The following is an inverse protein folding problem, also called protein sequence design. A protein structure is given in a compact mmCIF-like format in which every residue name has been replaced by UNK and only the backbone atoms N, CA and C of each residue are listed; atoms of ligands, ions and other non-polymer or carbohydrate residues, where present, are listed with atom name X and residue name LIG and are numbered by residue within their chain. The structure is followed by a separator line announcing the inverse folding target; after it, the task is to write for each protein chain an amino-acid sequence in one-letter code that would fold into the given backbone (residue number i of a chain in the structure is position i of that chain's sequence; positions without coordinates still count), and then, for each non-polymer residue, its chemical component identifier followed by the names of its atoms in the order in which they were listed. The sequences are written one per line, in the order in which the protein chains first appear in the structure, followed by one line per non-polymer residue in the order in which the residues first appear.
data_IF_774113258729
#
_entry.id   IF_774113258729
#
_cell.length_a   1.000
_cell.length_b   1.000
_cell.length_c   1.000
_cell.angle_alpha   90.00
_cell.angle_beta   90.00
_cell.angle_gamma   90.00
#
_symmetry.space_group_name_H-M   'P 1'
#
loop_
_entity.id
_entity.type
_entity.pdbx_description
1 polymer ?
#
# COMPACT_ATOMS: atom_id res chain seq x y z
N UNK A 1 -17.67 -5.32 -8.19
CA UNK A 1 -17.92 -3.86 -8.39
C UNK A 1 -16.65 -2.89 -8.59
N UNK A 2 -16.65 -2.73 -9.87
CA UNK A 2 -15.88 -1.53 -10.10
C UNK A 2 -15.73 -0.58 -9.39
N UNK A 3 -14.30 -0.30 -8.51
CA UNK A 3 -14.26 0.80 -7.65
C UNK A 3 -14.62 2.28 -8.42
N UNK A 4 -15.97 2.48 -7.74
CA UNK A 4 -16.46 3.86 -8.30
C UNK A 4 -15.53 5.32 -8.28
N UNK A 5 -14.35 4.98 -7.95
CA UNK A 5 -13.27 6.21 -8.35
C UNK A 5 -12.83 6.33 -9.23
N UNK A 6 -12.97 5.61 -10.65
CA UNK A 6 -12.33 5.40 -11.91
C UNK A 6 -11.64 6.78 -12.43
N UNK A 7 -12.87 8.14 -12.61
CA UNK A 7 -12.83 9.21 -13.04
C UNK A 7 -11.97 10.30 -11.96
N UNK A 8 -12.52 10.31 -11.17
CA UNK A 8 -12.29 10.90 -10.00
C UNK A 8 -10.26 10.58 -9.45
N UNK A 9 -10.08 9.69 -9.43
CA UNK A 9 -8.67 8.92 -9.60
C UNK A 9 -7.74 9.80 -10.29
N UNK A 10 -8.35 9.34 -11.66
CA UNK A 10 -7.04 10.15 -12.58
C UNK A 10 -6.97 11.79 -12.52
N UNK A 11 -7.79 12.75 -11.47
CA UNK A 11 -7.50 13.65 -11.13
C UNK A 11 -6.83 14.36 -10.18
N UNK A 12 -7.42 12.89 -9.10
CA UNK A 12 -6.24 13.61 -7.65
C UNK A 12 -5.34 12.72 -7.92
N UNK A 13 -4.97 11.79 -8.71
CA UNK A 13 -3.53 11.11 -8.97
C UNK A 13 -2.86 11.72 -10.37
N UNK A 14 -2.72 12.58 -10.72
CA UNK A 14 -1.99 13.02 -12.00
C UNK A 14 -0.54 13.20 -11.70
N UNK A 15 -0.21 13.12 -12.77
CA UNK A 15 1.81 13.24 -13.16
C UNK A 15 1.59 14.73 -12.42
N UNK A 16 1.26 15.54 -12.26
CA UNK A 16 1.82 16.87 -11.48
C UNK A 16 1.83 16.24 -9.86
N UNK A 17 0.86 15.74 -9.25
CA UNK A 17 1.24 15.15 -7.77
C UNK A 17 2.12 14.57 -7.83
N UNK A 18 1.89 13.53 -8.75
CA UNK A 18 3.33 12.28 -8.73
C UNK A 18 4.68 12.86 -8.50
N UNK A 19 4.97 13.78 -9.21
CA UNK A 19 6.48 14.33 -9.35
C UNK A 19 6.31 15.33 -8.14
N UNK A 20 5.29 15.68 -7.97
CA UNK A 20 5.74 16.46 -6.54
C UNK A 20 6.29 15.41 -5.09
N UNK A 21 5.23 14.55 -5.16
CA UNK A 21 5.17 13.52 -3.88
C UNK A 21 7.04 12.61 -4.71
N UNK A 22 7.09 12.64 -5.51
CA UNK A 22 8.81 11.86 -5.70
C UNK A 22 9.45 12.96 -5.39
N UNK A 23 9.40 14.01 -5.56
CA UNK A 23 10.28 15.36 -4.77
C UNK A 23 10.59 15.17 -3.69
N UNK A 24 9.16 15.06 -3.00
CA UNK A 24 9.02 15.13 -1.83
C UNK A 24 9.77 14.08 -0.61
N UNK A 25 10.00 12.71 -1.55
CA UNK A 25 10.24 11.82 -0.82
C UNK A 25 12.21 11.90 -1.55
N UNK A 26 12.59 12.18 -2.14
CA UNK A 26 14.29 12.16 -2.61
C UNK A 26 14.62 13.33 -1.60
N UNK A 27 14.01 14.04 -1.11
CA UNK A 27 14.65 15.07 -0.53
C UNK A 27 14.05 14.37 1.26
N UNK A 28 13.04 13.85 1.23
CA UNK A 28 13.09 13.56 2.99
C UNK A 28 13.07 12.31 3.40
N UNK A 29 13.01 11.35 2.36
CA UNK A 29 13.22 9.75 2.56
C UNK A 29 11.93 9.36 2.59
N UNK A 30 11.84 7.91 3.50
CA UNK A 30 10.78 7.04 3.92
C UNK A 30 10.13 8.23 5.48
N UNK A 31 8.62 8.63 5.54
CA UNK A 31 8.35 9.18 6.95
C UNK A 31 7.16 8.59 7.38
N UNK A 32 6.81 8.72 8.97
CA UNK A 32 5.94 8.64 9.34
C UNK A 32 5.97 6.99 9.10
N UNK A 33 4.48 6.84 9.19
CA UNK A 33 3.72 5.35 9.25
C UNK A 33 4.54 4.66 7.95
N UNK A 34 4.97 4.85 7.30
CA UNK A 34 5.69 4.40 5.95
C UNK A 34 7.19 4.20 6.26
N UNK A 35 7.86 5.03 7.18
CA UNK A 35 8.60 4.98 7.51
C UNK A 35 8.65 3.50 8.73
N UNK A 36 7.90 3.65 9.18
CA UNK A 36 7.83 2.87 10.81
C UNK A 36 7.65 1.61 10.03
N UNK A 37 6.52 0.99 8.79
CA UNK A 37 6.54 0.50 8.54
C UNK A 37 7.79 -0.42 7.90
N UNK A 38 8.18 -0.03 6.87
CA UNK A 38 9.55 -0.27 6.43
C UNK A 38 10.64 -0.68 7.23
N UNK A 39 10.86 -0.19 8.80
CA UNK A 39 11.61 -0.52 10.05
C UNK A 39 11.05 -2.03 10.42
N UNK A 40 9.72 -2.09 10.15
CA UNK A 40 9.28 -3.57 10.40
C UNK A 40 9.29 -4.76 9.62
N UNK A 41 9.26 -3.67 8.52
CA UNK A 41 9.46 -5.28 7.67
C UNK A 41 11.02 -5.70 7.59
N UNK A 42 11.75 -4.76 7.13
CA UNK A 42 13.26 -5.27 7.00
C UNK A 42 13.59 -5.59 8.54
N UNK A 43 13.25 -5.01 10.02
CA UNK A 43 13.43 -5.85 10.95
C UNK A 43 13.04 -7.46 11.08
N UNK A 44 11.97 -7.47 10.21
CA UNK A 44 11.28 -9.48 10.13
C UNK A 44 11.70 -9.94 9.33
N UNK A 45 12.31 -9.34 8.28
CA UNK A 45 13.05 -10.05 7.41
C UNK A 45 14.52 -10.47 8.20
N UNK A 46 15.16 -9.53 8.99
CA UNK A 46 16.36 -10.34 9.55
C UNK A 46 16.43 -11.07 10.28
N UNK A 47 15.17 -11.48 10.97
CA UNK A 47 14.83 -12.27 12.17
C UNK A 47 14.41 -13.49 11.35
N UNK A 48 14.28 -13.64 10.15
CA UNK A 48 13.54 -15.02 9.59
C UNK A 48 15.00 -14.95 8.15
N UNK A 49 16.28 -14.57 8.36
CA UNK A 49 17.48 -14.74 7.56
C UNK A 49 17.09 -14.73 6.46
N UNK A 50 16.05 -13.45 5.56
CA UNK A 50 15.71 -13.65 4.45
C UNK A 50 16.68 -12.11 3.69
N UNK A 51 17.73 -12.72 3.15
CA UNK A 51 18.28 -11.97 2.67
C UNK A 51 18.06 -11.22 1.86
N UNK A 52 17.62 -11.92 0.62
CA UNK A 52 17.10 -11.77 -0.35
C UNK A 52 15.43 -12.76 -0.62
N UNK A 53 14.52 -11.40 -1.01
CA UNK A 53 13.22 -11.60 -1.36
C UNK A 53 12.54 -10.79 -2.27
N UNK A 54 11.50 -11.16 -2.65
CA UNK A 54 10.36 -10.29 -3.70
C UNK A 54 9.43 -9.20 -3.07
N UNK A 55 9.39 -8.29 -3.36
CA UNK A 55 8.28 -7.19 -3.13
C UNK A 55 7.20 -7.19 -4.02
N UNK A 56 5.82 -6.98 -3.49
CA UNK A 56 4.76 -6.45 -4.11
C UNK A 56 3.76 -5.28 -3.68
N UNK A 57 3.78 -4.28 -4.57
CA UNK A 57 3.42 -3.12 -3.58
C UNK A 57 2.32 -2.37 -4.20
N UNK A 58 1.03 -2.50 -3.72
CA UNK A 58 -0.52 -2.20 -4.54
C UNK A 58 -1.23 -1.05 -3.72
N UNK A 59 -1.00 -0.08 -5.04
CA UNK A 59 -1.17 0.77 -4.54
C UNK A 59 -0.06 1.85 -4.12
N UNK A 60 1.96 1.83 -4.29
CA UNK A 60 2.39 2.24 -4.07
C UNK A 60 2.73 3.56 -4.43
N UNK A 61 2.02 4.09 -5.16
CA UNK A 61 2.38 5.55 -6.04
C UNK A 61 3.43 5.69 -6.32
N UNK A 62 4.62 6.87 -5.72
CA UNK A 62 5.86 7.07 -6.50
C UNK A 62 6.54 5.67 -6.13
N UNK A 63 6.19 4.94 -5.55
CA UNK A 63 7.42 3.88 -4.83
C UNK A 63 8.01 3.67 -3.64
N UNK A 64 7.67 4.38 -2.75
CA UNK A 64 8.16 4.85 -1.94
C UNK A 64 9.37 3.21 -0.95
N UNK A 65 8.02 2.77 -0.60
CA UNK A 65 8.45 1.21 0.15
C UNK A 65 9.08 0.53 -1.34
N UNK A 66 9.09 0.59 -2.35
CA UNK A 66 9.80 -0.44 -3.86
C UNK A 66 11.03 0.49 -3.26
N UNK A 67 11.85 1.49 -3.60
CA UNK A 67 12.70 2.11 -3.94
C UNK A 67 13.94 1.38 -2.14
N UNK A 68 13.03 1.74 -1.32
CA UNK A 68 13.83 1.01 -0.09
C UNK A 68 14.05 0.18 0.46
N UNK A 69 12.92 -0.80 -0.47
CA UNK A 69 13.52 -2.26 -0.10
C UNK A 69 14.12 -2.82 -1.94
N UNK A 70 14.09 -2.18 -2.63
CA UNK A 70 15.34 -2.50 -3.40
C UNK A 70 16.69 -2.41 -3.49
N UNK A 71 16.63 -1.32 -2.33
CA UNK A 71 17.89 -0.80 -2.08
C UNK A 71 18.56 -1.87 -1.25
N UNK A 72 17.90 -2.31 -0.29
CA UNK A 72 18.04 -3.26 0.85
C UNK A 72 17.60 -4.73 0.76
N UNK A 73 17.85 -5.41 -0.48
CA UNK A 73 17.63 -6.89 -0.82
C UNK A 73 16.84 -7.66 -1.49
N UNK A 74 15.45 -6.58 -1.89
CA UNK A 74 14.73 -7.36 -3.29
C UNK A 74 15.14 -7.38 -4.36
N UNK A 75 15.14 -8.54 -4.38
CA UNK A 75 15.24 -9.11 -6.34
C UNK A 75 15.26 -8.31 -6.85
N UNK A 76 13.35 -8.71 -6.88
CA UNK A 76 12.51 -8.23 -7.79
C UNK A 76 10.81 -7.52 -6.81
N UNK A 77 10.60 -6.21 -7.76
CA UNK A 77 9.51 -5.62 -7.06
C UNK A 77 8.58 -5.26 -8.27
N UNK A 78 7.45 -5.75 -7.76
CA UNK A 78 6.03 -5.60 -8.51
C UNK A 78 5.07 -4.49 -8.48
N UNK A 79 4.68 -3.67 -8.81
CA UNK A 79 3.96 -2.43 -8.24
C UNK A 79 2.24 -2.40 -9.84
N UNK A 80 1.46 -2.50 -8.37
CA UNK A 80 0.37 -2.61 -8.98
C UNK A 80 -0.25 -0.97 -8.60
N UNK A 81 -0.73 -0.02 -9.66
CA UNK A 81 -1.44 0.79 -9.41
C UNK A 81 -2.52 0.92 -10.39
N UNK A 82 -3.75 2.07 -10.11
CA UNK A 82 -4.84 2.49 -11.14
C UNK A 82 -4.14 3.80 -11.57
N UNK A 83 -3.54 4.44 -11.27
CA UNK A 83 -2.71 5.66 -11.98
C UNK A 83 -1.89 5.41 -12.22
N UNK A 84 -1.69 5.26 -14.50
CA UNK A 84 -0.83 5.67 -15.48
C UNK A 84 0.63 6.51 -14.86
N UNK A 85 -0.01 7.68 -14.63
CA UNK A 85 0.94 8.44 -14.24
C UNK A 85 2.36 8.47 -13.32
N UNK A 86 1.21 7.91 -12.09
CA UNK A 86 2.46 7.18 -10.98
C UNK A 86 3.17 6.18 -11.65
N UNK A 87 3.09 5.24 -12.28
CA UNK A 87 3.53 4.03 -12.12
C UNK A 87 4.74 4.70 -13.17
N UNK A 88 4.36 5.95 -14.21
CA UNK A 88 5.40 6.45 -15.13
C UNK A 88 6.38 6.95 -14.75
N UNK A 89 5.80 8.32 -13.50
CA UNK A 89 7.00 8.72 -12.32
C UNK A 89 7.91 7.34 -11.13
N UNK A 90 7.25 6.25 -11.09
CA UNK A 90 7.80 5.26 -10.15
C UNK A 90 8.79 4.88 -11.55
N UNK A 91 8.37 4.24 -12.85
CA UNK A 91 9.08 3.78 -13.77
C UNK A 91 10.65 4.99 -13.88
N UNK A 92 10.33 6.10 -14.10
CA UNK A 92 11.54 7.06 -14.04
C UNK A 92 12.03 6.98 -13.07
N UNK A 93 11.75 6.82 -11.39
CA UNK A 93 12.19 7.19 -10.32
C UNK A 93 13.53 6.06 -9.96
N UNK A 94 12.81 4.19 -10.51
CA UNK A 94 13.12 3.20 -11.07
C UNK A 94 14.83 3.46 -11.66
N UNK A 95 15.03 3.51 -13.19
CA UNK A 95 15.79 3.98 -13.98
C UNK A 95 16.83 5.00 -13.32
N UNK A 96 16.76 5.80 -12.30
CA UNK A 96 17.28 6.65 -12.10
C UNK A 96 18.35 5.99 -10.94
N UNK A 97 17.68 4.98 -10.07
CA UNK A 97 18.40 4.36 -8.92
C UNK A 97 18.71 2.95 -9.40
N UNK A 98 18.60 2.73 -10.61
CA UNK A 98 19.55 1.39 -11.41
C UNK A 98 18.57 0.20 -11.06
N UNK A 99 17.52 0.15 -10.70
CA UNK A 99 16.58 -0.70 -10.27
C UNK A 99 15.81 -0.98 -11.52
N UNK A 100 15.47 -0.63 -12.40
CA UNK A 100 14.08 -0.82 -13.48
C UNK A 100 14.14 -2.30 -14.08
N UNK A 101 15.14 -2.72 -14.49
CA UNK A 101 15.08 -4.19 -14.77
C UNK A 101 14.43 -5.08 -13.84
N UNK A 102 14.53 -4.81 -12.87
CA UNK A 102 13.40 -5.23 -11.54
C UNK A 102 12.57 -5.46 -11.35
N UNK A 103 12.15 -4.33 -11.78
CA UNK A 103 10.45 -4.04 -11.53
C UNK A 103 9.85 -4.22 -12.83
N UNK A 104 8.26 -4.84 -12.10
CA UNK A 104 7.28 -4.96 -13.26
C UNK A 104 6.37 -4.07 -12.80
N UNK A 105 5.53 -3.59 -13.93
CA UNK A 105 4.42 -2.63 -13.56
C UNK A 105 3.02 -3.09 -14.11
N UNK A 106 2.47 -3.13 -13.47
CA UNK A 106 1.09 -3.45 -13.51
C UNK A 106 -0.29 -2.51 -12.96
N UNK A 107 -0.76 -1.69 -14.87
CA UNK A 107 -1.83 -0.82 -14.35
C UNK A 107 -3.43 -1.25 -13.80
N UNK A 108 -4.06 -0.78 -13.47
CA UNK A 108 -5.20 -1.19 -13.10
C UNK A 108 -5.90 -1.28 -11.19
N UNK A 109 -6.66 -1.29 -10.99
CA UNK A 109 -7.43 -1.86 -9.74
C UNK A 109 -7.02 -3.36 -9.35
N UNK A 110 -6.31 -3.41 -8.21
CA UNK A 110 -5.84 -4.61 -7.67
C UNK A 110 -6.45 -5.91 -7.79
N UNK A 111 -7.81 -5.67 -8.06
CA UNK A 111 -8.83 -6.69 -7.16
C UNK A 111 -9.00 -7.15 -8.96
N UNK A 112 -9.51 -6.37 -9.87
CA UNK A 112 -9.20 -6.61 -11.25
C UNK A 112 -8.08 -7.25 -11.83
N UNK A 113 -7.15 -7.17 -11.71
CA UNK A 113 -5.39 -7.37 -12.00
C UNK A 113 -4.95 -8.95 -11.23
N UNK A 114 -5.42 -9.09 -10.28
CA UNK A 114 -4.81 -9.89 -9.77
C UNK A 114 -4.44 -11.54 -9.99
N UNK A 115 -4.83 -11.84 -11.12
CA UNK A 115 -4.51 -12.96 -11.72
C UNK A 115 -3.12 -12.57 -12.69
N UNK A 116 -2.86 -11.79 -13.12
CA UNK A 116 -1.59 -10.98 -13.36
C UNK A 116 -0.61 -10.75 -12.84
N UNK A 117 -0.90 -10.99 -11.35
CA UNK A 117 0.12 -10.72 -10.64
C UNK A 117 0.78 -11.83 -9.86
N UNK A 118 2.07 -12.07 -9.63
CA UNK A 118 2.56 -13.35 -9.34
C UNK A 118 2.75 -12.87 -7.24
N UNK A 119 2.39 -13.69 -6.62
CA UNK A 119 3.02 -14.06 -5.28
C UNK A 119 4.49 -13.16 -5.05
N UNK A 120 4.63 -12.90 -3.88
CA UNK A 120 5.68 -12.31 -3.66
C UNK A 120 6.11 -12.45 -1.88
N UNK A 121 7.14 -12.58 -1.53
CA UNK A 121 8.07 -12.65 0.13
C UNK A 121 7.27 -11.93 1.01
N UNK A 122 7.03 -10.05 0.27
CA UNK A 122 6.66 -9.02 1.02
C UNK A 122 5.25 -8.25 0.32
N UNK A 123 4.39 -8.30 0.95
CA UNK A 123 3.07 -7.57 0.24
C UNK A 123 3.20 -6.26 0.95
N UNK A 124 2.86 -4.63 0.78
CA UNK A 124 2.49 -3.91 1.12
C UNK A 124 1.24 -3.01 0.46
N UNK A 125 0.60 -2.47 1.04
CA UNK A 125 -0.74 -1.35 1.29
C UNK A 125 -0.45 -0.36 1.64
N UNK A 126 0.41 0.58 1.31
CA UNK A 126 0.02 2.23 2.01
C UNK A 126 -0.63 2.93 1.99
N UNK A 127 -1.55 3.00 2.94
CA UNK A 127 -2.85 4.33 2.45
C UNK A 127 -3.20 3.77 1.35
N UNK A 128 -3.89 2.19 1.18
CA UNK A 128 -4.87 2.04 -0.21
C UNK A 128 -6.08 1.46 0.80
N UNK A 129 -5.90 0.88 1.86
CA UNK A 129 -6.96 0.11 1.83
C UNK A 129 -8.39 1.13 2.67
N UNK A 130 -8.04 2.65 3.07
CA UNK A 130 -8.97 3.02 3.54
C UNK A 130 -9.53 3.98 2.05
N UNK A 131 -8.91 3.48 0.56
CA UNK A 131 -9.95 3.80 -0.71
C UNK A 131 -10.41 2.77 -0.81
N UNK A 132 -11.11 1.63 -0.13
CA UNK A 132 -11.79 0.88 -0.98
C UNK A 132 -12.82 0.58 0.10
N UNK A 133 -14.03 0.75 -0.68
CA UNK A 133 -15.53 0.45 0.17
C UNK A 133 -15.48 -0.83 0.65
N UNK A 134 -14.73 -2.37 -0.36
CA UNK A 134 -15.09 -3.50 0.05
C UNK A 134 -13.58 -3.67 0.47
N UNK A 135 -13.10 -3.81 1.92
CA UNK A 135 -11.72 -3.98 2.11
C UNK A 135 -11.93 -5.47 2.33
N UNK A 136 -12.75 -6.18 2.92
CA UNK A 136 -12.68 -7.32 3.19
C UNK A 136 -12.05 -8.48 1.79
N UNK A 137 -12.15 -7.72 0.65
CA UNK A 137 -11.93 -7.83 -1.04
C UNK A 137 -11.12 -8.00 -1.26
N UNK A 138 -10.33 -6.70 -0.87
CA UNK A 138 -9.34 -6.06 -1.01
C UNK A 138 -8.11 -6.59 0.08
N UNK A 139 -7.99 -7.16 0.83
CA UNK A 139 -7.53 -7.64 2.16
C UNK A 139 -7.15 -8.80 1.61
N UNK A 140 -8.46 -9.49 1.39
CA UNK A 140 -8.34 -11.07 1.17
C UNK A 140 -7.44 -11.42 -0.14
N UNK A 141 -7.68 -11.02 -1.29
CA UNK A 141 -6.76 -10.93 -2.31
C UNK A 141 -5.59 -10.44 -2.50
N UNK A 142 -5.20 -9.57 -1.81
CA UNK A 142 -4.04 -8.96 -1.47
C UNK A 142 -2.41 -10.00 -0.52
N UNK A 143 -3.79 -10.26 0.40
CA UNK A 143 -2.62 -11.48 1.63
C UNK A 143 -2.68 -12.58 1.51
N UNK A 144 -3.05 -13.42 0.26
CA UNK A 144 -2.85 -14.25 -0.59
C UNK A 144 -1.93 -14.80 -1.41
N UNK A 145 -1.68 -13.23 -1.79
CA UNK A 145 -0.39 -12.44 -2.62
C UNK A 145 0.91 -12.89 -1.92
N UNK A 146 0.69 -12.34 -0.47
CA UNK A 146 2.07 -12.46 0.83
C UNK A 146 2.46 -14.20 0.63
N UNK A 147 3.87 -14.43 0.97
CA UNK A 147 4.20 -15.70 0.98
C UNK A 147 4.78 -15.69 2.44
N UNK A 148 5.29 -14.37 2.66
CA UNK A 148 5.99 -14.05 4.08
C UNK A 148 5.45 -13.41 5.13
N UNK A 149 5.77 -12.15 4.82
CA UNK A 149 5.11 -10.54 5.28
C UNK A 149 3.59 -9.52 4.51
N UNK A 150 2.97 -9.38 5.17
CA UNK A 150 1.79 -8.72 4.47
C UNK A 150 2.09 -7.21 5.55
N UNK A 151 2.04 -6.25 4.52
CA UNK A 151 2.09 -5.11 5.51
C UNK A 151 1.05 -4.27 5.48
N UNK A 152 0.88 -3.41 6.05
CA UNK A 152 -0.87 -2.16 5.64
C UNK A 152 -0.17 -1.16 6.57
N UNK A 153 -0.79 0.07 5.82
CA UNK A 153 -1.02 1.49 6.73
C UNK A 153 -2.20 1.62 6.61
N UNK A 154 -3.47 2.02 7.70
CA UNK A 154 -4.76 2.25 7.61
C UNK A 154 -4.99 3.17 8.69
N UNK A 155 -5.91 4.20 8.50
CA UNK A 155 -6.50 4.59 9.44
C UNK A 155 -6.47 4.23 10.94
N UNK A 156 -6.25 5.04 11.83
CA UNK A 156 -6.22 4.80 13.31
C UNK A 156 -8.14 4.50 13.54
N UNK A 157 -8.86 3.12 14.13
CA UNK A 157 -9.91 3.02 14.18
C UNK A 157 -10.73 3.41 15.63
N UNK A 158 -10.19 5.10 15.65
CA UNK A 158 -11.65 5.62 16.95
C UNK A 158 -12.32 5.89 16.46
N UNK A 159 -13.22 6.73 17.23
CA UNK A 159 -14.65 7.13 17.32
C UNK A 159 -13.96 8.67 16.47
N UNK A 160 -13.30 9.23 16.49
CA UNK A 160 -13.22 10.55 16.58
C UNK A 160 -12.21 11.13 14.77
N UNK A 161 -11.43 9.59 14.34
CA UNK A 161 -10.96 9.57 13.18
C UNK A 161 -12.24 9.12 12.07
N UNK A 162 -13.17 7.95 12.95
CA UNK A 162 -14.24 8.12 11.92
C UNK A 162 -15.06 9.22 11.66
N UNK A 163 -15.34 10.13 12.85
CA UNK A 163 -16.20 11.33 12.70
C UNK A 163 -15.05 12.31 11.72
N UNK A 164 -13.59 12.45 11.81
CA UNK A 164 -13.26 13.07 11.05
C UNK A 164 -12.88 12.80 9.62
N UNK A 165 -13.11 11.46 8.84
CA UNK A 165 -13.00 10.87 7.88
C UNK A 165 -14.15 10.94 7.00
N UNK A 166 -15.98 11.05 8.01
CA UNK A 166 -17.44 11.60 7.62
C UNK A 166 -17.31 12.78 6.95
N UNK A 167 -16.88 13.64 8.14
CA UNK A 167 -16.63 14.87 7.87
C UNK A 167 -15.97 15.07 6.63
N UNK A 168 -14.51 14.45 6.23
CA UNK A 168 -14.38 15.06 5.17
C UNK A 168 -14.78 14.23 3.66
N UNK A 169 -15.46 12.95 3.93
CA UNK A 169 -16.03 12.10 2.43
C UNK A 169 -17.36 13.92 2.90
N UNK A 170 -18.25 14.32 3.12
CA UNK A 170 -19.28 15.27 3.55
C UNK A 170 -18.77 16.68 2.24
N UNK A 171 -17.71 16.63 2.80
CA UNK A 171 -17.14 18.33 2.15
C UNK A 171 -16.40 18.02 1.06
N UNK A 172 -15.95 16.68 0.52
CA UNK A 172 -15.44 16.35 -0.79
C UNK A 172 -16.83 15.93 -1.88
N UNK A 173 -17.99 15.49 -1.13
CA UNK A 173 -18.75 15.60 -1.86
C UNK A 173 -19.87 16.78 -2.09
N UNK A 174 -20.21 17.33 -1.08
CA UNK A 174 -20.58 18.84 -0.89
C UNK A 174 -20.24 19.77 -1.47
N UNK A 175 -18.92 20.39 -0.81
CA UNK A 175 -18.06 21.32 -1.69
C UNK A 175 -17.47 21.46 -2.75
N UNK A 176 -17.03 20.28 -3.04
CA UNK A 176 -15.98 20.09 -4.10
C UNK A 176 -16.40 19.48 -5.44
N UNK A 177 -18.00 18.43 -5.23
CA UNK A 177 -18.95 18.18 -5.71
C UNK A 177 -17.75 16.85 -6.51
N UNK A 178 -16.74 15.58 -5.35
CA UNK A 178 -15.99 14.71 -6.20
C UNK A 178 -16.95 13.46 -5.17
N UNK A 179 -16.56 12.60 -6.35
CA UNK A 179 -17.24 11.07 -5.96
C UNK A 179 -16.26 10.30 -4.97
N UNK A 180 -15.30 10.32 -4.67
CA UNK A 180 -13.82 10.19 -4.09
C UNK A 180 -14.16 10.33 -2.39
N UNK A 181 -14.04 9.15 -2.12
CA UNK A 181 -14.79 8.57 -0.59
C UNK A 181 -13.47 7.86 0.38
N UNK A 182 -13.09 8.47 1.43
CA UNK A 182 -12.17 7.36 1.98
C UNK A 182 -12.51 6.97 3.26
N UNK A 183 -12.29 6.11 4.30
CA UNK A 183 -12.95 4.96 5.04
C UNK A 183 -12.03 4.66 5.92
N UNK A 184 -12.36 4.79 7.21
CA UNK A 184 -11.96 3.98 8.46
C UNK A 184 -12.39 2.97 9.24
N UNK A 185 -11.63 1.54 8.45
CA UNK A 185 -12.31 0.35 7.99
C UNK A 185 -11.99 0.12 9.46
N UNK A 186 -12.66 -1.22 10.38
CA UNK A 186 -11.89 -1.60 12.04
C UNK A 186 -11.09 -2.90 11.65
N UNK A 187 -10.20 -2.57 12.38
CA UNK A 187 -8.88 -3.14 12.23
C UNK A 187 -8.84 -4.57 12.91
N UNK A 188 -10.23 -5.01 13.80
CA UNK A 188 -10.44 -6.18 13.99
C UNK A 188 -11.08 -6.76 13.18
N UNK A 189 -12.05 -6.04 11.90
CA UNK A 189 -12.07 -6.85 10.59
C UNK A 189 -10.89 -7.37 9.91
N UNK A 190 -10.43 -6.28 9.89
CA UNK A 190 -8.86 -6.56 9.17
C UNK A 190 -8.17 -8.11 9.71
N UNK A 191 -8.04 -8.13 11.00
CA UNK A 191 -7.38 -8.92 11.45
C UNK A 191 -7.90 -10.29 10.84
N UNK A 192 -9.03 -10.52 11.55
CA UNK A 192 -10.27 -11.66 10.81
C UNK A 192 -9.90 -11.66 9.59
N UNK A 193 -9.91 -10.76 8.56
CA UNK A 193 -9.90 -11.20 6.83
C UNK A 193 -8.20 -12.23 7.03
N UNK A 194 -7.14 -11.21 7.42
CA UNK A 194 -5.93 -11.88 7.55
C UNK A 194 -5.71 -13.57 8.16
N UNK A 195 -6.01 -13.34 9.57
CA UNK A 195 -6.21 -14.60 10.09
C UNK A 195 -6.74 -15.73 9.18
N UNK A 196 -7.78 -15.55 8.51
CA UNK A 196 -8.78 -16.65 7.13
C UNK A 196 -7.73 -16.73 6.41
N UNK A 197 -7.18 -16.14 6.20
CA UNK A 197 -5.98 -16.43 4.80
C UNK A 197 -4.27 -16.92 5.48
N UNK A 198 -4.28 -17.17 6.76
CA UNK A 198 -3.13 -17.88 7.64
C UNK A 198 -1.85 -16.82 7.98
N UNK A 199 -2.37 -15.75 8.09
CA UNK A 199 -1.83 -14.37 8.72
C UNK A 199 -2.21 -14.41 9.70
N UNK A 200 -0.57 -13.76 10.47
CA UNK A 200 -0.98 -13.33 12.32
C UNK A 200 -0.53 -11.99 12.51
N UNK A 201 -0.87 -11.50 13.10
CA UNK A 201 -0.46 -10.26 13.56
C UNK A 201 1.02 -10.11 14.30
N UNK A 202 2.10 -9.75 13.67
CA UNK A 202 3.44 -9.58 14.35
C UNK A 202 3.88 -8.49 14.31
N UNK A 203 3.14 -6.95 14.21
CA UNK A 203 3.78 -5.99 14.72
C UNK A 203 2.70 -5.06 14.01
N UNK A 204 2.40 -4.30 15.46
CA UNK A 204 1.71 -2.93 14.99
C UNK A 204 2.10 -1.65 15.80
N UNK A 205 1.57 -0.64 15.33
CA UNK A 205 2.10 1.08 15.87
C UNK A 205 1.44 1.61 15.36
N UNK A 206 0.70 2.65 16.02
CA UNK A 206 -0.46 4.02 15.72
C UNK A 206 0.65 5.30 16.46
N UNK A 207 0.14 5.89 15.57
CA UNK A 207 0.75 7.31 15.35
C UNK A 207 -0.87 8.24 15.48
N UNK A 208 -1.05 9.59 15.23
CA UNK A 208 -1.86 10.21 15.63
C UNK A 208 -3.22 9.67 14.62
N UNK A 209 -2.95 9.84 13.78
CA UNK A 209 -4.19 9.28 12.35
C UNK A 209 -3.57 8.14 11.49
N UNK A 210 -2.73 7.54 11.50
CA UNK A 210 -2.29 6.45 10.65
C UNK A 210 -1.55 5.09 11.75
N UNK A 211 -2.19 4.18 11.11
CA UNK A 211 -1.70 2.97 12.04
C UNK A 211 -1.15 1.93 11.48
N UNK A 212 0.49 1.32 11.80
CA UNK A 212 1.18 0.42 11.32
C UNK A 212 0.54 -1.08 10.98
N UNK A 213 0.36 -2.20 10.72
CA UNK A 213 0.06 -3.54 10.85
C UNK A 213 0.66 -4.20 10.19
N UNK A 214 1.39 -5.49 10.41
CA UNK A 214 2.04 -6.25 10.12
C UNK A 214 1.95 -7.48 10.62
N UNK A 215 1.47 -8.55 9.82
CA UNK A 215 1.48 -9.66 9.61
C UNK A 215 2.48 -10.54 9.18
N UNK A 216 2.72 -12.33 9.59
CA UNK A 216 3.48 -12.64 9.10
C UNK A 216 2.94 -14.10 9.11
N UNK A 217 3.02 -14.66 7.61
CA UNK A 217 2.49 -16.00 7.23
C UNK A 217 2.61 -16.91 8.38
N UNK A 218 1.94 -18.06 8.57
CA UNK A 218 1.93 -19.46 9.69
C UNK A 218 2.79 -20.09 8.71
N UNK A 219 4.12 -20.83 8.82
CA UNK A 219 4.50 -21.96 8.24
C UNK A 219 3.83 -23.09 8.48
N UNK A 220 3.50 -23.55 6.98
CA UNK A 220 2.69 -24.82 7.17
C UNK A 220 3.53 -25.81 7.68
#
# INVERSE_FOLDING_TARGET
MPCCQGQDFDRMFDARRARKDLRAYSKRGARGPTRRLLDGILASLREQGNVSFTHLDIGGGVGVLQHELARDGAVHTTAVDASRPYLEVLRLAATARGYEARQTRIEGDFTDVVDRVEPATVVTLDKVICCYPDMATLVRASARKATALYGIVVPRDTAWVRTAVGFINWFLRHALRRRFQAFAHSHRAIDQVCGKEGLYLDRNGCGVLWCIRLYRRIAA
#
